data_IF_098832320894
#
_entry.id   IF_098832320894
#
_cell.length_a   1.000
_cell.length_b   1.000
_cell.length_c   1.000
_cell.angle_alpha   90.00
_cell.angle_beta   90.00
_cell.angle_gamma   90.00
#
_symmetry.space_group_name_H-M   'P 1'
#
loop_
_entity.id
_entity.type
_entity.pdbx_description
1 polymer ?
#
# COMPACT_ATOMS: atom_id res chain seq x y z
N UNK A 1 -10.19 -24.04 -45.27
CA UNK A 1 -9.66 -23.30 -45.36
C UNK A 1 -9.81 -22.61 -44.52
N UNK A 2 -11.22 -21.91 -44.01
CA UNK A 2 -12.57 -21.11 -42.86
C UNK A 2 -12.25 -21.49 -41.84
N UNK A 3 -12.29 -23.05 -41.09
CA UNK A 3 -11.97 -23.54 -39.68
C UNK A 3 -10.70 -23.64 -39.20
N UNK A 4 -9.49 -23.38 -40.17
CA UNK A 4 -8.54 -22.70 -39.72
C UNK A 4 -8.06 -22.24 -39.03
N UNK A 5 -8.73 -21.02 -39.85
CA UNK A 5 -8.73 -19.35 -39.61
C UNK A 5 -9.12 -19.26 -38.66
N UNK A 6 -10.87 -19.24 -38.22
CA UNK A 6 -11.00 -19.66 -37.16
C UNK A 6 -9.88 -19.61 -35.81
N UNK A 7 -10.27 -21.44 -35.96
CA UNK A 7 -9.24 -22.03 -35.12
C UNK A 7 -7.83 -21.01 -34.70
N UNK A 8 -7.09 -20.56 -35.61
CA UNK A 8 -6.30 -19.39 -35.22
C UNK A 8 -6.40 -18.00 -34.38
N UNK A 9 -7.91 -17.60 -35.20
CA UNK A 9 -8.56 -16.09 -34.61
C UNK A 9 -8.70 -16.79 -32.81
N UNK A 10 -9.34 -18.08 -32.75
CA UNK A 10 -9.80 -18.17 -31.35
C UNK A 10 -8.38 -18.45 -30.59
N UNK A 11 -7.32 -19.55 -30.99
CA UNK A 11 -5.80 -19.57 -30.09
C UNK A 11 -5.53 -17.87 -29.87
N UNK A 12 -5.02 -17.29 -30.60
CA UNK A 12 -4.83 -15.49 -30.45
C UNK A 12 -5.55 -15.07 -29.10
N UNK A 13 -7.01 -15.12 -29.55
CA UNK A 13 -7.30 -14.39 -28.34
C UNK A 13 -7.65 -15.27 -27.51
N UNK A 14 -7.30 -16.22 -27.17
CA UNK A 14 -7.54 -17.01 -26.24
C UNK A 14 -6.07 -16.83 -25.54
N UNK A 15 -4.61 -17.05 -25.66
CA UNK A 15 -3.57 -16.43 -25.63
C UNK A 15 -3.60 -15.14 -24.83
N UNK A 16 -3.84 -13.83 -25.55
CA UNK A 16 -3.81 -12.73 -25.13
C UNK A 16 -4.56 -12.86 -24.06
N UNK A 17 -6.20 -13.34 -23.94
CA UNK A 17 -6.52 -12.97 -22.82
C UNK A 17 -5.98 -13.82 -21.38
N UNK A 18 -5.30 -14.76 -21.86
CA UNK A 18 -4.53 -15.69 -20.26
C UNK A 18 -3.76 -15.14 -19.97
N UNK A 19 -3.21 -14.30 -20.89
CA UNK A 19 -1.37 -13.10 -19.98
C UNK A 19 -1.91 -12.11 -19.04
N UNK A 20 -3.36 -12.08 -19.15
CA UNK A 20 -4.15 -10.89 -18.43
C UNK A 20 -4.92 -11.14 -17.57
N UNK A 21 -5.56 -12.62 -17.67
CA UNK A 21 -6.45 -12.91 -16.87
C UNK A 21 -5.70 -13.98 -16.13
N UNK A 22 -4.54 -14.56 -15.83
CA UNK A 22 -3.86 -15.58 -15.24
C UNK A 22 -3.40 -14.53 -13.76
N UNK A 23 -2.78 -13.41 -13.99
CA UNK A 23 -2.29 -12.57 -12.91
C UNK A 23 -3.26 -12.20 -12.02
N UNK A 24 -4.54 -11.34 -12.83
CA UNK A 24 -5.88 -10.76 -12.16
C UNK A 24 -6.72 -12.31 -11.26
N UNK A 25 -6.52 -13.48 -11.83
CA UNK A 25 -7.14 -14.66 -11.04
C UNK A 25 -5.99 -14.28 -9.84
N UNK A 26 -4.53 -14.91 -9.67
CA UNK A 26 -3.77 -15.19 -8.82
C UNK A 26 -3.93 -13.84 -7.28
N UNK A 27 -4.14 -12.78 -8.20
CA UNK A 27 -4.28 -11.38 -7.24
C UNK A 27 -5.90 -11.96 -6.52
N UNK A 28 -6.63 -11.81 -7.30
CA UNK A 28 -7.85 -11.97 -6.09
C UNK A 28 -8.45 -13.23 -5.73
N UNK A 29 -7.84 -14.03 -6.34
CA UNK A 29 -8.21 -15.78 -5.71
C UNK A 29 -7.19 -16.41 -5.15
N UNK A 30 -5.54 -15.95 -5.19
CA UNK A 30 -4.58 -16.86 -4.66
C UNK A 30 -4.25 -16.15 -3.56
N UNK A 31 -4.28 -14.53 -3.74
CA UNK A 31 -3.23 -13.51 -2.27
C UNK A 31 -4.06 -13.03 -1.93
N UNK A 32 -5.83 -12.64 -2.05
CA UNK A 32 -6.59 -12.32 -1.23
C UNK A 32 -7.01 -13.17 -0.26
N UNK A 33 -7.19 -14.50 -0.98
CA UNK A 33 -7.24 -15.68 0.08
C UNK A 33 -6.08 -16.40 0.86
N UNK A 34 -4.95 -15.73 0.59
CA UNK A 34 -3.75 -15.95 1.34
C UNK A 34 -3.69 -14.93 2.54
N UNK A 35 -3.85 -14.24 2.03
CA UNK A 35 -4.04 -12.88 3.26
C UNK A 35 -5.20 -12.97 4.33
N UNK A 36 -6.10 -13.42 3.67
CA UNK A 36 -7.48 -13.36 4.90
C UNK A 36 -7.38 -14.39 5.47
N UNK A 37 -6.86 -15.93 5.04
CA UNK A 37 -7.01 -17.27 5.74
C UNK A 37 -5.47 -17.54 6.55
N UNK A 38 -4.53 -16.38 6.58
CA UNK A 38 -3.36 -16.09 7.46
C UNK A 38 -3.56 -15.29 8.00
N UNK A 39 -3.67 -14.07 7.88
CA UNK A 39 -3.87 -12.93 9.22
C UNK A 39 -4.82 -12.45 9.34
N UNK A 40 -4.78 -11.55 10.33
CA UNK A 40 -6.16 -10.88 10.76
C UNK A 40 -5.05 -9.58 10.82
N UNK A 41 -5.81 -8.76 10.22
CA UNK A 41 -4.88 -7.39 10.10
C UNK A 41 -5.88 -6.51 10.28
N UNK A 42 -5.62 -5.51 11.29
CA UNK A 42 -6.51 -4.31 11.89
C UNK A 42 -5.76 -2.86 11.98
N UNK A 43 -6.11 -1.85 11.14
CA UNK A 43 -6.05 -0.42 10.92
C UNK A 43 -5.84 0.10 12.55
N UNK A 44 -5.03 0.27 13.43
CA UNK A 44 -5.05 0.93 14.64
C UNK A 44 -5.42 2.25 14.70
N UNK A 45 -5.41 3.20 13.30
CA UNK A 45 -5.58 4.49 13.51
C UNK A 45 -7.09 4.56 12.93
N UNK A 46 -7.76 3.71 12.29
CA UNK A 46 -9.30 3.72 11.78
C UNK A 46 -9.82 4.10 12.95
N UNK A 47 -9.71 3.89 14.35
CA UNK A 47 -10.35 3.94 15.08
C UNK A 47 -10.16 5.35 16.07
N UNK A 48 -8.91 5.49 16.30
CA UNK A 48 -8.48 6.84 16.73
C UNK A 48 -7.45 7.51 16.27
N UNK A 49 -7.70 8.48 15.11
CA UNK A 49 -6.50 9.24 14.14
C UNK A 49 -5.66 10.23 15.79
N UNK A 50 -6.44 10.96 16.84
CA UNK A 50 -5.79 11.62 17.60
C UNK A 50 -4.69 11.06 18.31
N UNK A 51 -4.63 9.73 18.86
CA UNK A 51 -3.60 8.61 19.29
C UNK A 51 -2.04 8.78 18.99
N UNK A 52 -1.76 9.47 19.04
CA UNK A 52 0.01 9.08 18.88
C UNK A 52 0.65 8.19 19.28
N UNK A 53 0.17 8.26 20.79
CA UNK A 53 0.82 7.04 21.34
C UNK A 53 -0.25 6.08 20.97
N UNK A 54 0.59 4.38 21.04
CA UNK A 54 -0.48 3.10 21.21
C UNK A 54 0.83 2.42 21.61
N UNK A 55 -0.34 1.37 22.50
CA UNK A 55 0.36 0.54 23.53
C UNK A 55 0.15 -0.99 23.39
N UNK A 56 1.04 -1.30 23.00
CA UNK A 56 0.83 -2.99 22.54
C UNK A 56 1.66 -3.58 23.62
N UNK A 57 0.71 -4.74 24.18
CA UNK A 57 1.38 -5.40 25.69
C UNK A 57 2.03 -3.81 26.37
N UNK A 58 3.09 -3.79 27.02
CA UNK A 58 4.24 -2.91 27.26
C UNK A 58 4.88 -2.51 27.03
N UNK A 59 4.79 -2.18 25.44
CA UNK A 59 5.61 -1.28 25.12
C UNK A 59 4.50 -0.15 24.44
N UNK A 60 5.28 0.91 24.62
CA UNK A 60 4.68 2.50 23.83
C UNK A 60 5.77 2.70 22.36
N UNK A 61 4.62 2.82 21.98
CA UNK A 61 4.84 3.12 20.57
C UNK A 61 4.36 4.55 20.40
N UNK A 62 5.19 5.68 19.79
CA UNK A 62 5.33 7.09 20.09
C UNK A 62 5.54 7.49 18.37
N UNK A 63 4.54 8.51 17.44
CA UNK A 63 5.17 9.04 16.55
C UNK A 63 4.91 10.41 16.78
N UNK A 64 6.24 11.59 16.85
CA UNK A 64 6.85 12.63 16.81
C UNK A 64 7.17 13.28 15.38
N UNK A 65 6.36 14.59 15.38
CA UNK A 65 6.86 15.73 14.43
C UNK A 65 7.89 16.55 15.10
N UNK A 66 8.66 16.53 14.14
CA UNK A 66 10.28 17.50 14.75
C UNK A 66 10.29 18.21 13.73
N UNK A 67 10.13 19.74 13.50
CA UNK A 67 10.47 20.71 12.73
C UNK A 67 12.33 20.61 12.30
N UNK A 68 11.76 20.52 10.76
CA UNK A 68 13.02 20.82 9.69
C UNK A 68 13.58 21.95 10.03
N UNK A 69 13.08 23.02 10.14
CA UNK A 69 13.63 25.04 10.44
C UNK A 69 12.69 25.47 11.85
N UNK A 70 13.43 25.83 13.01
CA UNK A 70 12.33 26.09 13.37
C UNK A 70 11.63 27.74 13.25
N UNK A 71 11.70 28.25 11.87
CA UNK A 71 11.48 29.23 11.10
C UNK A 71 9.89 29.24 11.11
N UNK A 72 9.03 29.67 11.80
CA UNK A 72 7.36 29.58 11.83
C UNK A 72 6.98 30.32 10.51
N UNK A 73 6.33 29.95 9.21
CA UNK A 73 5.95 30.98 8.43
C UNK A 73 4.72 30.95 8.15
N UNK A 74 3.92 32.28 7.01
CA UNK A 74 2.91 32.34 6.98
C UNK A 74 2.07 32.50 6.02
N UNK A 75 0.88 31.43 5.42
CA UNK A 75 0.50 31.53 4.24
C UNK A 75 -0.46 32.30 4.19
N UNK A 76 -0.73 31.88 2.28
CA UNK A 76 -1.74 33.22 2.18
C UNK A 76 -2.85 33.51 2.56
N UNK A 77 -3.55 32.49 3.34
CA UNK A 77 -4.65 32.50 4.40
C UNK A 77 -4.17 32.49 5.76
N UNK A 78 -3.34 33.51 5.76
CA UNK A 78 -2.84 34.06 7.50
C UNK A 78 -2.66 32.82 8.75
N UNK A 79 -2.41 31.87 7.98
CA UNK A 79 -2.29 30.32 8.84
C UNK A 79 -0.86 30.30 8.91
N UNK A 80 0.00 30.05 9.98
CA UNK A 80 1.26 29.76 10.45
C UNK A 80 1.75 28.33 9.88
N UNK A 81 2.99 27.92 9.49
CA UNK A 81 3.17 26.91 9.22
C UNK A 81 4.51 26.19 9.26
N UNK A 82 5.10 24.90 9.47
CA UNK A 82 5.93 24.68 10.15
C UNK A 82 6.20 23.50 9.15
N UNK A 83 7.48 23.09 8.38
CA UNK A 83 7.97 22.11 8.08
C UNK A 83 8.34 21.11 9.28
N UNK A 84 7.92 20.04 9.00
CA UNK A 84 8.92 18.73 10.11
C UNK A 84 8.96 17.28 9.78
N UNK A 85 9.96 16.78 10.53
CA UNK A 85 9.90 15.57 10.18
C UNK A 85 9.19 14.38 10.91
N UNK A 86 8.85 13.09 10.48
CA UNK A 86 8.37 12.38 11.75
C UNK A 86 9.40 11.55 11.91
N UNK A 87 9.45 11.38 13.16
CA UNK A 87 10.25 10.56 13.73
C UNK A 87 9.18 9.19 14.60
N UNK A 88 9.75 8.46 14.15
CA UNK A 88 9.15 6.99 15.05
C UNK A 88 9.54 6.74 16.11
N UNK A 89 9.27 6.38 17.15
CA UNK A 89 9.92 5.98 18.78
C UNK A 89 9.00 4.57 19.35
N UNK A 90 10.21 3.78 19.82
CA UNK A 90 9.03 2.29 20.18
C UNK A 90 10.19 2.22 21.79
N UNK A 91 9.29 2.50 23.25
CA UNK A 91 10.10 2.66 24.05
C UNK A 91 10.61 3.82 24.74
N UNK A 92 10.51 4.40 24.30
CA UNK A 92 11.49 5.98 24.19
C UNK A 92 12.83 6.04 23.51
N UNK A 93 13.01 4.75 22.53
CA UNK A 93 14.03 4.51 21.72
C UNK A 93 13.80 5.38 20.38
N UNK A 94 14.33 6.10 20.10
CA UNK A 94 13.63 6.54 17.96
C UNK A 94 14.63 5.39 17.19
N UNK A 95 13.52 5.04 16.90
CA UNK A 95 13.47 3.65 15.74
C UNK A 95 13.74 4.26 14.48
N UNK A 96 12.85 4.71 13.78
CA UNK A 96 12.75 5.62 12.51
C UNK A 96 12.64 6.82 12.37
N UNK A 97 12.82 7.34 11.08
CA UNK A 97 12.81 9.02 11.40
C UNK A 97 12.61 8.83 9.41
N UNK A 98 11.21 9.72 9.11
CA UNK A 98 10.86 10.18 7.93
C UNK A 98 11.81 11.21 7.57
N UNK A 99 12.77 11.28 7.15
CA UNK A 99 13.63 12.48 6.49
C UNK A 99 13.15 12.48 5.21
N UNK A 100 12.96 12.00 4.32
CA UNK A 100 12.96 12.29 2.98
C UNK A 100 12.18 13.30 2.31
N UNK A 101 10.70 13.26 3.31
CA UNK A 101 9.84 14.08 2.78
C UNK A 101 9.47 15.01 4.25
N UNK A 102 9.23 16.18 4.26
CA UNK A 102 8.84 16.81 5.59
C UNK A 102 7.51 16.97 5.54
N UNK A 103 6.95 17.08 6.36
CA UNK A 103 5.19 17.30 6.30
C UNK A 103 5.28 18.55 6.83
N UNK A 104 4.02 19.15 6.04
CA UNK A 104 3.86 20.87 6.45
C UNK A 104 2.91 20.69 7.68
N UNK A 105 2.81 21.35 8.65
CA UNK A 105 2.30 21.40 9.99
C UNK A 105 1.59 22.74 10.63
N UNK A 106 0.19 22.89 9.73
CA UNK A 106 -0.11 24.65 9.95
C UNK A 106 -1.47 24.32 11.23
N UNK A 107 -1.31 25.82 11.47
CA UNK A 107 -1.93 26.11 12.86
C UNK A 107 -2.38 27.53 12.37
N UNK A 108 -3.66 27.77 12.87
CA UNK A 108 -4.44 28.98 13.22
C UNK A 108 -3.65 30.29 13.55
N UNK A 109 -2.99 29.53 14.92
CA UNK A 109 -2.11 30.32 15.76
C UNK A 109 -0.81 29.96 16.27
N UNK A 110 -0.20 31.35 15.84
CA UNK A 110 1.63 30.86 16.04
C UNK A 110 1.93 30.63 17.51
N UNK A 111 1.48 31.11 18.32
CA UNK A 111 1.88 30.56 19.74
C UNK A 111 1.78 28.94 19.67
N UNK A 112 0.96 28.29 19.26
CA UNK A 112 0.89 26.89 19.53
C UNK A 112 1.96 26.23 18.35
N UNK A 113 2.42 26.57 17.53
CA UNK A 113 3.86 26.69 16.89
C UNK A 113 5.37 26.71 17.61
N UNK A 114 5.49 27.92 18.02
CA UNK A 114 6.60 28.71 18.88
C UNK A 114 6.84 27.67 19.66
N UNK A 115 6.40 26.43 20.81
CA UNK A 115 6.39 25.93 21.65
C UNK A 115 6.52 24.34 20.89
N UNK A 116 6.33 24.11 19.62
CA UNK A 116 6.30 23.12 18.55
C UNK A 116 8.08 22.90 18.02
N UNK A 117 8.91 21.96 17.94
CA UNK A 117 8.52 20.84 19.19
C UNK A 117 9.86 21.19 20.00
N UNK A 118 9.71 22.51 21.05
CA UNK A 118 10.92 22.27 22.31
C UNK A 118 10.49 21.55 23.29
N UNK A 119 9.74 20.50 22.95
CA UNK A 119 8.90 19.05 23.72
C UNK A 119 10.64 18.47 24.11
N UNK A 120 11.26 18.61 25.11
CA UNK A 120 12.46 17.88 25.26
C UNK A 120 11.57 16.65 26.27
N UNK A 121 10.03 16.72 26.47
CA UNK A 121 8.91 15.72 27.20
C UNK A 121 8.25 15.14 26.08
N UNK A 122 9.01 14.09 25.47
CA UNK A 122 8.17 12.90 24.79
C UNK A 122 6.95 12.66 25.38
N UNK A 123 6.74 12.52 26.69
CA UNK A 123 4.99 12.59 27.14
C UNK A 123 4.20 13.56 27.01
N UNK A 124 4.69 14.96 26.63
CA UNK A 124 3.55 15.35 26.71
C UNK A 124 2.53 15.83 25.23
N UNK A 125 1.28 15.40 25.27
CA UNK A 125 0.48 15.24 24.40
C UNK A 125 0.47 16.38 23.24
N UNK A 126 1.11 17.04 22.28
CA UNK A 126 0.67 18.07 21.11
C UNK A 126 -0.44 17.63 20.47
N UNK A 127 -1.43 18.12 20.38
CA UNK A 127 -2.19 17.89 19.87
C UNK A 127 -2.06 18.54 18.21
N UNK A 128 -2.20 18.05 17.37
CA UNK A 128 -2.07 18.09 16.23
C UNK A 128 -3.11 18.60 15.48
N UNK A 129 -3.21 19.40 14.83
CA UNK A 129 -4.65 20.25 13.65
C UNK A 129 -5.17 18.66 12.95
N UNK A 130 -6.32 18.19 13.07
CA UNK A 130 -7.18 17.35 12.23
C UNK A 130 -6.44 17.11 10.88
N UNK A 131 -6.01 18.15 10.20
CA UNK A 131 -5.73 18.33 8.65
C UNK A 131 -4.43 17.84 8.62
N UNK A 132 -3.43 18.15 9.66
CA UNK A 132 -2.16 17.33 10.04
C UNK A 132 -1.73 16.43 10.21
N UNK A 133 -3.19 15.98 10.84
CA UNK A 133 -2.97 14.51 10.76
C UNK A 133 -3.44 13.31 9.39
N UNK A 134 -4.15 14.16 8.86
CA UNK A 134 -3.85 13.66 7.06
C UNK A 134 -2.52 13.54 6.43
N UNK A 135 -1.63 14.41 6.74
CA UNK A 135 0.02 14.01 6.15
C UNK A 135 0.59 12.95 6.87
N UNK A 136 0.16 13.03 8.41
CA UNK A 136 1.05 11.68 9.19
C UNK A 136 0.37 10.69 8.37
N UNK A 137 -0.95 10.47 8.35
CA UNK A 137 -2.20 9.08 8.04
C UNK A 137 -1.22 8.69 6.68
N UNK A 138 -0.68 9.11 5.30
CA UNK A 138 -0.33 9.25 4.17
C UNK A 138 1.45 8.58 4.68
N UNK A 139 1.55 8.39 5.72
CA UNK A 139 3.44 8.48 6.00
C UNK A 139 3.54 7.45 7.00
N UNK A 140 2.58 7.68 7.75
CA UNK A 140 3.26 6.18 8.84
C UNK A 140 1.74 5.74 9.10
N UNK A 141 1.29 4.07 9.22
CA UNK A 141 0.21 3.39 9.65
C UNK A 141 1.04 2.67 10.57
N UNK A 142 -0.60 2.37 11.40
CA UNK A 142 -0.05 1.20 12.47
C UNK A 142 -1.20 0.01 12.60
N UNK A 143 -0.72 -0.95 12.84
CA UNK A 143 -1.58 -2.25 12.36
C UNK A 143 -1.27 -3.04 13.53
N UNK A 144 -2.57 -3.97 13.91
CA UNK A 144 -1.91 -5.47 14.57
C UNK A 144 -2.49 -6.00 13.76
N UNK A 145 -1.16 -7.20 13.47
CA UNK A 145 -1.28 -8.55 13.07
C UNK A 145 -1.03 -9.11 13.63
N UNK A 146 -2.53 -10.30 13.61
CA UNK A 146 -2.32 -11.53 14.17
C UNK A 146 -2.25 -12.84 12.88
N UNK A 147 -0.79 -13.42 12.98
CA UNK A 147 -0.89 -14.87 12.14
C UNK A 147 -1.55 -16.07 12.48
N UNK A 148 -2.86 -16.54 12.11
CA UNK A 148 -3.58 -17.24 12.35
C UNK A 148 -2.87 -18.74 12.91
N UNK A 149 -1.89 -18.77 11.44
CA UNK A 149 -1.00 -20.35 11.69
C UNK A 149 -0.01 -20.19 12.85
N UNK A 150 0.73 -19.33 13.72
CA UNK A 150 0.99 -19.70 14.46
C UNK A 150 0.84 -19.36 15.56
N UNK A 151 -0.25 -18.68 15.81
CA UNK A 151 -1.16 -17.42 16.43
C UNK A 151 -0.39 -16.58 17.69
N UNK A 152 0.54 -16.05 16.48
CA UNK A 152 1.31 -15.17 16.82
C UNK A 152 0.80 -13.70 16.56
N UNK A 153 0.85 -12.89 17.55
CA UNK A 153 0.10 -11.65 17.39
C UNK A 153 1.45 -10.55 17.64
N UNK A 154 1.36 -9.36 16.57
CA UNK A 154 2.50 -8.55 16.35
C UNK A 154 1.58 -7.24 16.36
N UNK A 155 2.73 -6.05 16.57
CA UNK A 155 2.31 -4.54 16.34
C UNK A 155 3.08 -4.22 15.43
N UNK A 156 2.69 -3.56 13.98
CA UNK A 156 3.58 -3.38 12.97
C UNK A 156 3.24 -1.64 12.86
N UNK A 157 4.18 -1.08 12.23
CA UNK A 157 4.48 0.21 12.25
C UNK A 157 5.41 0.04 10.60
N UNK A 158 4.17 0.66 9.95
CA UNK A 158 4.38 0.65 8.38
C UNK A 158 4.68 2.29 8.20
N UNK A 159 6.18 2.88 7.86
CA UNK A 159 6.53 4.20 7.15
C UNK A 159 6.91 4.15 5.79
N UNK A 160 6.25 5.09 5.46
CA UNK A 160 6.31 5.32 3.78
C UNK A 160 7.37 6.17 3.33
N UNK A 161 8.53 5.95 2.78
CA UNK A 161 10.08 6.56 2.29
C UNK A 161 9.40 6.89 0.96
N UNK A 162 8.57 6.61 0.38
CA UNK A 162 8.33 6.92 -0.96
C UNK A 162 8.79 8.65 -1.35
N UNK A 163 10.29 8.66 -1.96
CA UNK A 163 10.18 10.24 -2.36
C UNK A 163 9.14 10.32 -3.30
N UNK A 164 8.53 11.61 -3.54
CA UNK A 164 6.99 11.71 -4.48
C UNK A 164 8.25 12.17 -5.81
N UNK A 165 7.57 11.46 -6.78
CA UNK A 165 8.40 11.79 -7.70
C UNK A 165 7.75 13.13 -8.25
N UNK A 166 8.71 13.87 -9.12
CA UNK A 166 8.80 14.70 -10.15
C UNK A 166 7.47 14.57 -11.13
N UNK A 167 6.27 15.15 -11.04
CA UNK A 167 4.78 14.91 -12.06
C UNK A 167 5.14 14.26 -13.10
N UNK A 168 6.67 15.49 -13.89
CA UNK A 168 6.77 14.85 -15.18
C UNK A 168 7.01 13.21 -15.15
N UNK A 169 7.24 12.44 -14.35
CA UNK A 169 8.02 11.15 -14.26
C UNK A 169 6.33 9.89 -14.87
N UNK A 170 7.06 8.93 -15.98
CA UNK A 170 6.30 8.24 -16.37
C UNK A 170 5.38 7.21 -14.66
N UNK A 171 4.21 6.05 -15.26
CA UNK A 171 4.12 5.58 -13.81
C UNK A 171 4.75 4.78 -13.84
N UNK A 172 5.69 4.20 -14.66
CA UNK A 172 6.42 2.89 -14.53
C UNK A 172 7.96 3.31 -13.56
N UNK A 173 8.31 4.76 -13.67
CA UNK A 173 9.57 5.40 -13.14
C UNK A 173 9.30 5.59 -11.53
N UNK A 174 7.57 6.19 -11.06
CA UNK A 174 6.94 6.03 -9.94
C UNK A 174 7.27 5.01 -9.42
N UNK A 175 6.65 3.85 -9.73
CA UNK A 175 6.94 2.30 -9.31
C UNK A 175 8.06 2.29 -8.67
N UNK A 176 9.51 2.75 -9.23
CA UNK A 176 10.79 2.16 -8.85
C UNK A 176 10.97 3.63 -7.54
N UNK A 177 10.09 4.57 -7.24
CA UNK A 177 10.34 5.51 -6.40
C UNK A 177 9.67 4.89 -4.76
N UNK A 178 9.06 4.14 -4.64
CA UNK A 178 8.64 3.71 -4.01
C UNK A 178 9.37 2.55 -2.77
N UNK A 179 9.01 2.94 -1.37
CA UNK A 179 10.14 2.72 -0.16
C UNK A 179 9.09 2.72 0.87
N UNK A 180 9.18 1.58 1.58
CA UNK A 180 9.00 1.23 3.17
C UNK A 180 9.54 0.53 3.83
N UNK A 181 9.49 1.36 5.08
CA UNK A 181 9.97 0.09 6.24
C UNK A 181 9.23 -0.11 7.17
N UNK A 182 9.37 -1.09 7.30
CA UNK A 182 8.47 -2.03 8.63
C UNK A 182 9.34 -1.81 9.75
N UNK A 183 8.25 -1.94 11.17
CA UNK A 183 8.94 -2.38 12.22
C UNK A 183 7.74 -3.01 13.06
N UNK A 184 8.28 -4.88 12.98
CA UNK A 184 7.72 -5.19 13.64
C UNK A 184 7.85 -5.58 15.23
N UNK A 185 6.67 -5.47 15.68
CA UNK A 185 6.86 -5.52 17.81
C UNK A 185 6.51 -6.68 18.16
N UNK A 186 6.99 -7.80 18.29
CA UNK A 186 6.25 -9.31 18.88
C UNK A 186 6.19 -8.30 20.21
N UNK A 187 5.02 -9.77 21.55
CA UNK A 187 4.42 -9.23 21.93
C UNK A 187 5.77 -9.59 23.77
N UNK A 188 6.86 -9.83 23.47
CA UNK A 188 7.90 -10.05 24.46
C UNK A 188 8.56 -8.37 24.17
N UNK A 189 8.10 -7.86 23.39
CA UNK A 189 8.78 -6.43 22.91
C UNK A 189 9.80 -6.53 22.03
N UNK A 190 10.77 -7.68 21.64
CA UNK A 190 11.37 -7.54 20.13
C UNK A 190 10.90 -6.49 18.82
N UNK A 191 12.12 -6.13 18.92
CA UNK A 191 11.83 -5.26 17.55
C UNK A 191 13.07 -5.44 16.34
N UNK A 192 11.85 -5.58 15.30
CA UNK A 192 12.09 -6.41 13.94
C UNK A 192 12.31 -4.89 12.95
N UNK A 193 12.86 -4.60 11.53
CA UNK A 193 13.09 -3.57 11.05
C UNK A 193 13.42 -3.95 9.63
N UNK A 194 12.43 -3.79 8.84
CA UNK A 194 12.71 -4.52 6.93
C UNK A 194 12.49 -3.56 6.41
N UNK A 195 13.05 -3.21 5.85
CA UNK A 195 12.88 -2.14 3.84
C UNK A 195 12.65 -2.77 3.41
N UNK A 196 11.48 -2.47 2.19
CA UNK A 196 11.15 -2.76 1.09
C UNK A 196 10.54 -1.95 0.49
N UNK A 197 10.56 -2.46 -0.93
CA UNK A 197 10.12 -2.00 -2.08
C UNK A 197 8.98 -2.33 -2.91
N UNK A 198 8.48 -1.15 -3.90
CA UNK A 198 7.78 -2.13 -5.18
C UNK A 198 8.25 -3.47 -5.11
N UNK A 199 9.44 -3.72 -5.61
CA UNK A 199 9.61 -4.81 -6.50
C UNK A 199 10.27 -5.63 -5.52
N UNK A 200 10.77 -5.84 -4.04
CA UNK A 200 10.98 -6.51 -3.42
C UNK A 200 9.71 -6.59 -1.81
N UNK A 201 8.71 -6.86 -1.83
CA UNK A 201 8.18 -7.14 -1.39
C UNK A 201 7.40 -8.59 -1.24
N UNK A 202 6.70 -8.55 0.15
CA UNK A 202 6.25 -10.14 0.78
C UNK A 202 4.70 -9.72 0.36
N UNK A 203 4.03 -10.55 0.38
CA UNK A 203 2.15 -10.30 0.29
C UNK A 203 1.72 -9.76 1.68
N UNK A 204 2.22 -9.95 2.79
CA UNK A 204 1.71 -9.25 4.17
C UNK A 204 2.33 -7.71 3.43
N UNK A 205 3.38 -7.24 3.78
CA UNK A 205 3.68 -5.87 3.03
C UNK A 205 3.19 -5.46 2.14
N UNK A 206 2.95 -6.20 0.67
CA UNK A 206 1.97 -5.68 -0.24
C UNK A 206 0.54 -5.06 0.52
N UNK A 207 0.02 -5.83 1.42
CA UNK A 207 -1.37 -5.46 1.77
C UNK A 207 -1.41 -4.38 2.96
N UNK A 208 0.09 -4.61 3.71
CA UNK A 208 -0.35 -3.51 4.74
C UNK A 208 0.16 -1.98 3.58
N UNK A 209 0.84 -1.88 2.98
CA UNK A 209 1.02 -0.68 2.16
C UNK A 209 0.24 -0.08 1.05
N UNK A 210 -0.53 -0.89 0.91
CA UNK A 210 -1.99 -0.43 0.20
C UNK A 210 -2.72 0.81 0.39
N UNK A 211 -2.67 0.92 2.13
CA UNK A 211 -3.59 2.00 2.52
C UNK A 211 -2.42 3.40 2.73
N UNK A 212 -1.03 3.47 2.23
CA UNK A 212 -0.17 4.55 2.76
C UNK A 212 0.59 4.42 1.21
N UNK A 213 0.98 3.80 0.25
CA UNK A 213 1.47 4.16 -0.77
C UNK A 213 0.33 5.59 -1.69
N UNK A 214 1.17 6.19 -2.42
CA UNK A 214 0.58 7.09 -3.08
C UNK A 214 0.32 6.58 -4.69
N UNK A 215 0.04 5.33 -4.60
CA UNK A 215 -0.53 4.77 -5.61
C UNK A 215 -0.80 3.45 -5.15
N UNK A 216 -1.61 2.82 -5.73
CA UNK A 216 -2.07 1.53 -5.72
C UNK A 216 -1.59 0.36 -6.25
N UNK A 217 -0.92 -0.46 -5.46
CA UNK A 217 -0.62 -1.97 -6.46
C UNK A 217 -0.83 -3.50 -6.19
N UNK A 218 -0.94 -4.04 -7.03
CA UNK A 218 -1.02 -5.63 -6.61
C UNK A 218 -0.04 -6.33 -6.29
N UNK A 219 -0.03 -7.53 -5.85
CA UNK A 219 1.31 -7.96 -6.08
C UNK A 219 1.56 -9.16 -6.64
N UNK A 220 0.74 -9.27 -7.51
CA UNK A 220 0.52 -10.22 -9.03
C UNK A 220 0.28 -9.39 -10.13
N UNK A 221 -0.23 -7.94 -9.93
CA UNK A 221 -0.50 -7.51 -11.02
C UNK A 221 -1.03 -5.89 -10.65
N UNK A 222 -0.54 -4.55 -11.32
CA UNK A 222 -0.73 -3.59 -10.67
C UNK A 222 -2.21 -3.14 -11.60
N UNK A 223 -2.76 -3.95 -12.51
CA UNK A 223 -3.59 -3.81 -13.31
C UNK A 223 -5.27 -2.94 -12.47
N UNK A 224 -5.30 -3.68 -11.03
CA UNK A 224 -6.17 -2.39 -10.31
C UNK A 224 -5.72 -0.68 -10.07
N UNK A 225 -5.20 -0.45 -10.92
CA UNK A 225 -4.56 1.29 -10.82
C UNK A 225 -5.34 2.04 -11.35
N UNK A 226 -6.16 1.75 -12.74
CA UNK A 226 -6.60 2.60 -13.62
C UNK A 226 -7.61 2.13 -14.37
N UNK A 227 -7.89 0.95 -14.36
CA UNK A 227 -9.47 0.89 -15.13
C UNK A 227 -10.13 -0.42 -13.89
N UNK A 228 -11.50 0.08 -13.62
CA UNK A 228 -12.45 -0.33 -12.62
C UNK A 228 -12.18 -2.06 -12.95
N UNK A 229 -11.71 -2.73 -12.27
CA UNK A 229 -11.45 -4.38 -11.84
C UNK A 229 -13.27 -4.74 -12.86
N UNK A 230 -14.24 -3.65 -12.38
CA UNK A 230 -15.48 -4.38 -12.95
C UNK A 230 -15.79 -4.42 -14.46
N UNK A 231 -15.03 -3.54 -15.44
CA UNK A 231 -14.65 -3.65 -17.13
C UNK A 231 -13.81 -4.57 -17.00
N UNK A 232 -12.72 -4.72 -16.61
CA UNK A 232 -11.34 -5.28 -17.30
C UNK A 232 -11.64 -6.80 -16.97
N UNK A 233 -12.05 -6.98 -15.79
CA UNK A 233 -12.42 -8.53 -15.33
C UNK A 233 -13.45 -9.32 -16.31
N UNK A 234 -14.70 -8.66 -16.87
CA UNK A 234 -15.59 -9.28 -17.45
C UNK A 234 -15.10 -9.18 -19.21
N UNK A 235 -14.28 -8.38 -19.64
CA UNK A 235 -14.00 -8.34 -20.87
C UNK A 235 -12.75 -9.13 -21.05
N UNK A 236 -11.74 -8.98 -20.29
CA UNK A 236 -11.20 -10.45 -20.51
C UNK A 236 -11.56 -11.88 -20.41
N UNK A 237 -12.74 -12.23 -19.48
CA UNK A 237 -13.49 -13.15 -19.11
C UNK A 237 -13.92 -13.79 -20.65
N UNK A 238 -14.46 -12.78 -21.31
CA UNK A 238 -15.52 -12.59 -22.08
C UNK A 238 -14.65 -13.35 -23.49
N UNK A 239 -13.64 -12.44 -23.51
CA UNK A 239 -12.38 -12.78 -24.76
C UNK A 239 -12.10 -14.44 -24.59
N UNK A 240 -11.68 -14.66 -23.62
CA UNK A 240 -11.20 -15.59 -23.18
C UNK A 240 -11.90 -17.14 -23.34
N UNK A 241 -13.46 -17.12 -22.97
CA UNK A 241 -14.41 -17.99 -23.57
C UNK A 241 -14.96 -17.86 -24.80
N UNK A 242 -14.77 -16.74 -25.40
CA UNK A 242 -15.34 -16.79 -26.84
C UNK A 242 -13.76 -17.29 -27.54
N UNK A 243 -12.53 -17.25 -27.17
CA UNK A 243 -11.68 -17.94 -28.07
C UNK A 243 -11.81 -19.23 -27.94
N UNK A 244 -11.60 -19.74 -26.69
CA UNK A 244 -11.88 -20.91 -26.45
C UNK A 244 -13.03 -21.88 -26.91
N UNK A 245 -14.40 -21.01 -27.27
CA UNK A 245 -15.66 -21.63 -27.81
C UNK A 245 -15.29 -21.64 -28.94
N UNK A 246 -14.59 -20.65 -30.46
CA UNK A 246 -14.38 -21.08 -31.10
C UNK A 246 -13.19 -21.70 -31.73
N UNK A 247 -12.44 -22.29 -30.52
CA UNK A 247 -11.39 -23.68 -30.76
C UNK A 247 -12.07 -24.60 -30.57
N UNK A 248 -13.24 -24.81 -29.57
CA UNK A 248 -13.49 -26.03 -29.69
C UNK A 248 -14.84 -26.36 -30.73
N UNK A 249 -15.50 -25.61 -31.32
CA UNK A 249 -16.28 -25.47 -32.71
C UNK A 249 -15.49 -25.75 -33.54
N UNK A 250 -14.16 -24.83 -34.47
CA UNK A 250 -13.48 -25.07 -35.20
C UNK A 250 -13.28 -26.63 -35.41
N UNK A 251 -12.54 -27.18 -34.50
CA UNK A 251 -11.62 -28.53 -34.08
C UNK A 251 -12.97 -29.44 -34.18
N UNK A 252 -14.11 -29.33 -33.63
CA UNK A 252 -15.09 -30.26 -34.23
C UNK A 252 -15.29 -30.59 -35.56
N UNK A 253 -15.42 -29.51 -36.28
CA UNK A 253 -15.98 -29.42 -37.82
C UNK A 253 -14.73 -29.98 -38.71
N UNK A 254 -13.24 -29.85 -38.40
CA UNK A 254 -11.71 -30.22 -38.68
C UNK A 254 -12.55 -31.23 -38.61
N UNK A 255 -12.66 -31.68 -37.78
CA UNK A 255 -12.42 -33.53 -37.04
C UNK A 255 -13.90 -34.14 -37.91
N UNK A 256 -14.77 -33.65 -37.89
CA UNK A 256 -15.77 -34.06 -39.14
C UNK A 256 -15.32 -34.36 -40.48
N UNK A 257 -14.62 -33.18 -40.79
CA UNK A 257 -14.35 -33.37 -42.25
C UNK A 257 -13.37 -34.42 -42.52
N UNK A 258 -11.95 -34.88 -41.46
CA UNK A 258 -11.12 -35.50 -42.03
C UNK A 258 -11.42 -37.20 -41.62
N UNK A 259 -12.76 -37.51 -40.99
CA UNK A 259 -13.80 -38.34 -41.01
C UNK A 259 -14.74 -38.95 -42.44
N UNK A 260 -14.84 -37.49 -43.51
CA UNK A 260 -15.70 -38.45 -44.56
C UNK A 260 -14.86 -38.22 -45.63
N UNK A 261 -13.83 -38.66 -45.17
CA UNK A 261 -12.82 -39.11 -46.70
C UNK A 261 -11.71 -40.79 -46.15
#
# INVERSE_FOLDING_TARGET
MKNKIILFVGLIMFTISLTFFIPLLLEIFAYEKYINSRYTIHNVMEDDYSKRTQHFHKQKIQTVAVPVNPNIQKNTDNNYFVQAFINVYINNERVDMLDTRPITINYSQYHILKDFPYVHDINKNVYLDPNNLYELRNNVVYYTVHDKLTEEEQFVVLVNKTTLPDESLSWKDTLNTIHFTLHTISADGNVTTDDFSYHNRTKLQTKLALHVSPISFGYYTDIFWGFGIFVLLPLHATIFLAGLMLMIFSSRELKKATLSI
#
